data_IF_055545983610
#
_entry.id   IF_055545983610
#
_cell.length_a   1.000
_cell.length_b   1.000
_cell.length_c   1.000
_cell.angle_alpha   90.00
_cell.angle_beta   90.00
_cell.angle_gamma   90.00
#
_symmetry.space_group_name_H-M   'P 1'
#
loop_
_entity.id
_entity.type
_entity.pdbx_description
1 polymer ?
#
# COMPACT_ATOMS: atom_id res chain seq x y z
N UNK A 1 -9.37 3.40 -13.32
CA UNK A 1 -8.41 3.85 -12.31
C UNK A 1 -7.41 2.73 -11.84
N UNK A 2 -7.82 2.13 -10.56
CA UNK A 2 -7.01 0.88 -9.93
C UNK A 2 -7.01 -0.10 -11.33
N UNK A 3 -8.19 -0.61 -11.57
CA UNK A 3 -8.51 -2.12 -13.06
C UNK A 3 -6.96 -1.57 -13.86
N UNK A 4 -6.99 -0.12 -14.52
CA UNK A 4 -5.99 0.28 -15.66
C UNK A 4 -4.19 0.36 -15.19
N UNK A 5 -4.32 0.50 -13.63
CA UNK A 5 -3.26 0.84 -13.24
C UNK A 5 -2.61 -0.88 -12.73
N UNK A 6 -3.36 -1.37 -12.35
CA UNK A 6 -3.26 -2.93 -12.45
C UNK A 6 -2.72 -3.85 -13.49
N UNK A 7 -3.82 -3.31 -14.98
CA UNK A 7 -3.34 -3.81 -16.27
C UNK A 7 -2.39 -3.28 -16.20
N UNK A 8 -1.55 -2.10 -16.23
CA UNK A 8 -0.71 -1.37 -16.70
C UNK A 8 0.60 -2.01 -16.18
N UNK A 9 0.47 -2.86 -15.00
CA UNK A 9 1.33 -2.98 -14.07
C UNK A 9 1.87 -4.49 -14.53
N UNK A 10 0.64 -5.32 -14.67
CA UNK A 10 0.89 -6.62 -15.11
C UNK A 10 1.11 -6.62 -16.75
N UNK A 11 0.72 -5.83 -17.63
CA UNK A 11 1.84 -5.85 -18.93
C UNK A 11 3.07 -5.37 -19.09
N UNK A 12 4.05 -4.04 -17.84
CA UNK A 12 5.03 -3.97 -17.93
C UNK A 12 5.91 -4.77 -17.10
N UNK A 13 4.93 -5.68 -16.23
CA UNK A 13 5.58 -6.79 -15.73
C UNK A 13 6.12 -8.27 -16.53
N UNK A 14 4.94 -8.46 -17.38
CA UNK A 14 5.28 -8.91 -18.39
C UNK A 14 6.07 -8.59 -19.59
N UNK A 15 6.36 -7.38 -19.75
CA UNK A 15 7.15 -7.07 -20.92
C UNK A 15 8.69 -7.21 -20.24
N UNK A 16 9.23 -6.55 -19.06
CA UNK A 16 10.12 -6.54 -18.81
C UNK A 16 10.70 -7.78 -17.82
N UNK A 17 9.62 -8.84 -18.03
CA UNK A 17 10.06 -10.44 -17.20
C UNK A 17 10.43 -9.89 -15.49
N UNK A 18 9.75 -9.37 -14.95
CA UNK A 18 10.42 -9.19 -13.65
C UNK A 18 9.01 -9.17 -12.78
N UNK A 19 8.92 -9.85 -11.69
CA UNK A 19 8.02 -9.95 -10.45
C UNK A 19 7.51 -8.98 -10.14
N UNK A 20 6.49 -9.07 -9.70
CA UNK A 20 5.40 -7.70 -9.20
C UNK A 20 4.33 -8.11 -8.49
N UNK A 21 4.13 -7.60 -6.80
CA UNK A 21 3.42 -7.50 -5.88
C UNK A 21 2.43 -6.75 -6.01
N UNK A 22 1.07 -7.01 -5.86
CA UNK A 22 -0.56 -6.10 -5.49
C UNK A 22 -0.06 -6.33 -3.94
N UNK A 23 -0.38 -5.12 -3.17
CA UNK A 23 -0.43 -5.22 -1.90
C UNK A 23 -2.07 -4.37 -1.72
N UNK A 24 -3.01 -5.12 -0.87
CA UNK A 24 -4.34 -4.86 -0.51
C UNK A 24 -3.96 -3.96 0.90
N UNK A 25 -4.09 -2.84 0.88
CA UNK A 25 -3.94 -2.11 2.37
C UNK A 25 -5.30 -1.35 2.90
N UNK A 26 -6.00 -1.52 3.92
CA UNK A 26 -6.36 -1.40 4.91
C UNK A 26 -6.30 -0.72 5.93
N UNK A 27 -6.36 0.97 5.94
CA UNK A 27 -5.88 1.81 7.37
C UNK A 27 -6.86 1.55 8.10
N UNK A 28 -6.41 0.98 9.16
CA UNK A 28 -7.40 0.70 9.96
C UNK A 28 -7.59 2.21 11.21
N UNK A 29 -8.89 3.20 11.27
CA UNK A 29 -8.90 4.06 12.27
C UNK A 29 -8.88 5.24 10.93
N UNK A 30 -8.14 5.21 9.70
CA UNK A 30 -8.39 6.59 8.95
C UNK A 30 -9.24 6.92 8.70
N UNK A 31 -10.32 7.01 8.83
CA UNK A 31 -11.44 7.46 8.70
C UNK A 31 -11.85 8.33 9.74
N UNK A 32 -11.64 7.33 11.10
CA UNK A 32 -12.01 8.16 12.56
C UNK A 32 -10.40 9.14 12.49
N UNK A 33 -9.63 9.55 12.12
CA UNK A 33 -8.76 10.42 12.27
C UNK A 33 -8.81 11.65 10.83
N UNK A 34 -9.84 11.45 10.11
CA UNK A 34 -10.58 12.76 9.38
C UNK A 34 -11.32 13.00 10.07
N UNK A 35 -12.43 12.04 10.39
CA UNK A 35 -13.30 12.95 11.33
C UNK A 35 -13.21 13.60 12.38
N UNK A 36 -12.38 13.38 13.24
CA UNK A 36 -11.85 14.06 14.71
C UNK A 36 -10.73 15.33 14.54
N UNK A 37 -9.86 14.84 13.38
CA UNK A 37 -8.58 15.94 13.61
C UNK A 37 -8.78 16.70 11.69
N UNK A 38 -9.48 16.28 10.73
CA UNK A 38 -9.89 17.00 9.21
C UNK A 38 -8.89 16.28 8.29
N UNK A 39 -9.41 16.14 7.42
CA UNK A 39 -8.91 15.98 6.12
C UNK A 39 -7.64 15.99 5.90
N UNK A 40 -6.92 17.30 6.38
CA UNK A 40 -5.56 17.93 5.88
C UNK A 40 -4.45 17.01 6.89
N UNK A 41 -5.12 16.68 8.28
CA UNK A 41 -4.45 15.72 9.15
C UNK A 41 -4.14 14.26 8.20
N UNK A 42 -5.38 13.81 7.71
CA UNK A 42 -5.73 12.52 6.98
C UNK A 42 -4.94 12.81 5.65
N UNK A 43 -4.71 13.53 5.22
CA UNK A 43 -3.91 13.75 3.80
C UNK A 43 -1.97 13.41 4.42
N UNK A 44 -1.72 14.21 5.57
CA UNK A 44 -0.63 14.28 6.21
C UNK A 44 0.16 12.79 6.39
N UNK A 45 -1.15 12.03 6.76
CA UNK A 45 -0.99 10.79 7.48
C UNK A 45 -1.03 9.83 5.88
N UNK A 46 -1.49 9.89 5.05
CA UNK A 46 -1.28 9.76 3.64
C UNK A 46 0.05 9.66 3.20
N UNK A 47 0.37 11.25 3.12
CA UNK A 47 1.75 11.12 2.95
C UNK A 47 3.49 10.49 3.62
N UNK A 48 2.77 10.22 5.04
CA UNK A 48 3.52 9.68 5.77
C UNK A 48 3.49 7.76 5.30
N UNK A 49 2.54 7.13 5.34
CA UNK A 49 2.23 5.99 4.48
C UNK A 49 2.89 5.64 3.14
N UNK A 50 2.82 6.73 2.17
CA UNK A 50 3.92 6.61 1.43
C UNK A 50 5.54 6.35 1.23
N UNK A 51 5.76 7.66 2.26
CA UNK A 51 7.34 7.32 2.75
C UNK A 51 7.71 5.84 3.06
N UNK A 52 6.79 4.61 3.71
CA UNK A 52 7.13 3.84 4.04
C UNK A 52 7.34 2.65 3.03
N UNK A 53 6.98 3.36 1.69
CA UNK A 53 7.26 2.42 0.36
C UNK A 53 8.50 3.12 -0.62
N UNK A 54 9.04 2.01 -1.35
CA UNK A 54 9.93 2.62 -1.97
C UNK A 54 9.76 3.86 -3.07
N UNK A 55 10.39 4.50 -3.93
CA UNK A 55 10.02 5.60 -4.69
C UNK A 55 9.82 4.77 -5.80
N UNK A 56 10.02 3.76 -6.28
CA UNK A 56 9.80 2.56 -7.84
C UNK A 56 8.33 2.15 -7.34
N UNK A 57 8.02 1.77 -6.28
CA UNK A 57 6.60 1.33 -5.52
C UNK A 57 5.32 2.93 -5.79
N UNK A 58 4.26 2.33 -6.14
CA UNK A 58 3.04 3.25 -5.94
C UNK A 58 2.02 2.67 -5.10
N UNK A 59 1.47 4.12 -4.79
CA UNK A 59 0.39 3.56 -3.67
C UNK A 59 -0.66 4.26 -4.39
N UNK A 60 -2.13 3.75 -4.61
CA UNK A 60 -3.09 4.19 -4.85
C UNK A 60 -4.31 4.33 -3.80
N UNK A 61 -5.38 5.43 -3.79
CA UNK A 61 -6.38 5.18 -2.84
C UNK A 61 -7.49 4.47 -3.57
N UNK A 62 -8.10 3.22 -3.38
CA UNK A 62 -9.27 3.29 -3.78
C UNK A 62 -10.56 3.32 -3.44
N UNK A 63 -10.59 3.91 -2.24
CA UNK A 63 -11.58 4.66 -1.48
C UNK A 63 -11.76 4.35 -0.27
N UNK A 64 -12.49 5.42 0.43
CA UNK A 64 -12.63 5.32 1.80
C UNK A 64 -10.61 5.40 2.58
N UNK A 65 -10.69 3.90 3.41
CA UNK A 65 -9.41 3.78 4.00
C UNK A 65 -8.70 2.67 3.25
N UNK A 66 -9.29 2.29 2.22
CA UNK A 66 -8.47 1.28 1.49
C UNK A 66 -8.10 1.89 0.18
N UNK A 67 -6.68 1.19 0.10
CA UNK A 67 -5.32 1.74 -1.06
C UNK A 67 -4.99 0.29 -1.32
N UNK A 68 -4.20 0.78 -2.40
CA UNK A 68 -3.54 -0.63 -3.20
C UNK A 68 -1.74 0.00 -3.31
N UNK A 69 -0.92 -0.75 -3.18
CA UNK A 69 0.05 -0.59 -3.52
C UNK A 69 0.72 -1.50 -4.48
N UNK A 70 2.07 -1.23 -5.28
CA UNK A 70 2.19 -1.68 -6.41
C UNK A 70 4.02 -1.77 -6.24
N UNK A 71 3.96 -2.79 -5.65
CA UNK A 71 5.65 -3.65 -5.39
C UNK A 71 6.47 -4.02 -6.55
N UNK A 72 7.49 -3.15 -7.21
CA UNK A 72 7.71 -3.32 -8.30
C UNK A 72 9.51 -4.37 -8.54
N UNK A 73 10.08 -4.13 -6.97
CA UNK A 73 10.96 -4.76 -6.78
C UNK A 73 11.14 -5.64 -5.63
N UNK A 74 10.05 -6.84 -5.72
CA UNK A 74 10.27 -7.62 -5.45
C UNK A 74 10.45 -8.97 -5.96
N UNK A 75 11.24 -9.89 -5.81
CA UNK A 75 11.61 -11.09 -6.51
C UNK A 75 10.87 -12.54 -6.28
N UNK A 76 10.45 -12.63 -5.15
CA UNK A 76 9.81 -13.78 -4.51
C UNK A 76 8.88 -13.76 -3.37
N UNK A 77 8.10 -14.31 -2.86
CA UNK A 77 6.96 -14.10 -1.56
C UNK A 77 7.79 -13.96 -0.90
N UNK A 78 8.82 -14.19 -0.41
CA UNK A 78 9.52 -13.60 0.64
C UNK A 78 10.19 -11.73 0.66
N UNK A 79 10.74 -12.04 -0.83
CA UNK A 79 10.50 -10.30 -0.57
C UNK A 79 9.09 -9.76 -0.32
N UNK A 80 8.03 -9.90 -1.08
CA UNK A 80 6.72 -9.43 -0.05
C UNK A 80 6.43 -9.13 1.23
N UNK A 81 6.88 -10.72 1.75
CA UNK A 81 6.35 -10.89 3.34
C UNK A 81 7.12 -9.19 3.88
N UNK A 82 8.54 -9.57 3.87
CA UNK A 82 9.70 -8.59 4.04
C UNK A 82 9.42 -7.09 3.90
N UNK A 83 8.55 -6.39 2.62
CA UNK A 83 7.91 -5.38 2.46
C UNK A 83 6.71 -5.55 3.78
N UNK A 84 5.83 -6.23 3.44
CA UNK A 84 4.58 -5.74 4.75
C UNK A 84 5.00 -5.33 5.98
N UNK A 85 6.08 -6.62 6.52
CA UNK A 85 6.60 -7.02 7.76
C UNK A 85 7.51 -5.65 8.37
N UNK A 86 7.90 -4.18 7.11
CA UNK A 86 8.45 -3.27 7.32
C UNK A 86 7.33 -2.31 7.33
N UNK A 87 6.16 -2.37 6.69
CA UNK A 87 5.07 -1.72 6.71
C UNK A 87 4.62 -1.57 8.13
N UNK A 88 4.36 -2.85 8.24
CA UNK A 88 3.21 -3.11 9.80
C UNK A 88 4.10 -2.62 10.99
N UNK A 89 5.67 -2.98 10.79
CA UNK A 89 6.15 -2.48 11.76
C UNK A 89 6.32 -0.75 12.50
N UNK A 90 6.50 -0.08 10.84
CA UNK A 90 6.02 0.88 10.61
C UNK A 90 5.19 1.77 11.27
N UNK A 91 4.17 1.38 10.59
CA UNK A 91 2.86 1.73 11.18
C UNK A 91 2.81 1.17 13.08
N UNK A 92 3.23 0.39 13.07
CA UNK A 92 3.32 0.11 14.91
C UNK A 92 3.66 1.13 15.66
N UNK A 93 4.13 2.05 15.18
CA UNK A 93 4.61 3.47 15.96
C UNK A 93 3.84 4.50 15.65
N UNK A 94 3.71 5.30 16.57
CA UNK A 94 2.89 6.48 16.08
C UNK A 94 3.20 7.44 15.42
N UNK A 95 2.04 8.33 14.74
CA UNK A 95 2.70 8.67 14.14
C UNK A 95 2.62 10.68 14.85
N UNK A 96 3.83 11.54 14.61
CA UNK A 96 3.26 12.60 15.33
C UNK A 96 3.07 13.51 13.83
N UNK A 97 1.93 14.10 13.70
CA UNK A 97 1.48 14.67 12.89
C UNK A 97 1.26 15.99 13.47
N UNK A 98 1.77 17.32 13.14
CA UNK A 98 1.88 18.20 13.41
C UNK A 98 1.69 18.84 14.96
N UNK A 99 0.33 18.84 16.20
CA UNK A 99 0.37 18.50 17.34
C UNK A 99 0.01 16.94 17.74
N UNK A 100 -0.62 16.36 17.05
CA UNK A 100 -1.27 14.96 17.22
C UNK A 100 -0.15 14.36 16.92
N UNK A 101 -0.37 13.09 17.80
CA UNK A 101 -0.01 11.46 18.28
C UNK A 101 -1.54 10.77 17.26
N UNK A 102 -1.32 10.38 16.62
CA UNK A 102 -2.24 9.48 15.79
C UNK A 102 -1.90 7.69 15.52
N UNK A 103 -2.61 6.79 16.52
CA UNK A 103 -2.43 5.60 16.30
C UNK A 103 -2.96 4.94 15.00
N UNK A 104 -2.40 4.45 13.92
CA UNK A 104 -3.61 3.10 13.38
C UNK A 104 -2.28 2.60 12.99
N UNK A 105 -3.29 1.44 12.61
CA UNK A 105 -3.22 -0.04 12.34
C UNK A 105 -3.15 -0.54 10.36
N UNK A 106 -2.66 -1.34 10.15
CA UNK A 106 -3.11 -1.68 8.67
C UNK A 106 -3.34 -3.08 8.54
N UNK A 107 -4.00 -3.92 8.25
CA UNK A 107 -4.31 -4.75 7.46
C UNK A 107 -3.87 -4.70 5.78
N UNK A 108 -2.98 -5.71 5.79
CA UNK A 108 -2.41 -6.30 4.03
C UNK A 108 -2.41 -7.44 3.71
N UNK A 109 -2.83 -7.34 3.09
CA UNK A 109 -2.74 -8.68 1.73
C UNK A 109 -2.40 -8.38 0.78
N UNK A 110 -1.33 -9.68 0.03
CA UNK A 110 -0.76 -9.61 -1.00
C UNK A 110 -1.00 -10.47 -1.99
N UNK A 111 -0.91 -10.42 -3.36
CA UNK A 111 -0.54 -11.23 -4.43
C UNK A 111 0.28 -11.00 -5.25
N UNK A 112 1.40 -11.91 -5.64
CA UNK A 112 2.68 -12.28 -6.09
C UNK A 112 2.20 -12.42 -7.94
N UNK A 113 2.34 -12.00 -8.67
CA UNK A 113 2.83 -12.26 -10.10
C UNK A 113 4.28 -12.66 -10.62
N UNK A 114 4.12 -13.68 -11.13
CA UNK A 114 3.16 -15.01 -11.66
C UNK A 114 2.62 -15.91 -11.02
N UNK A 115 2.88 -16.22 -9.72
CA UNK A 115 2.62 -17.27 -8.49
C UNK A 115 1.37 -17.60 -8.07
N UNK A 116 1.05 -16.35 -7.71
CA UNK A 116 -0.63 -16.43 -7.45
C UNK A 116 -1.74 -16.19 -8.76
N UNK A 117 -0.92 -15.85 -9.93
CA UNK A 117 -1.77 -15.89 -11.00
C UNK A 117 -1.84 -14.66 -11.85
N UNK A 118 -2.38 -14.77 -12.95
CA UNK A 118 -2.44 -13.76 -14.23
C UNK A 118 -3.54 -12.82 -14.30
N UNK A 119 -4.87 -13.14 -13.28
CA UNK A 119 -6.32 -12.80 -13.58
C UNK A 119 -6.79 -12.48 -12.39
N UNK A 120 -6.79 -10.74 -12.38
CA UNK A 120 -7.41 -9.61 -11.67
C UNK A 120 -8.86 -10.15 -11.73
N UNK A 121 -9.25 -11.35 -11.26
CA UNK A 121 -10.94 -11.46 -11.05
C UNK A 121 -10.92 -10.56 -9.71
N UNK A 122 -11.62 -9.35 -9.58
CA UNK A 122 -12.18 -8.46 -8.86
C UNK A 122 -13.86 -9.39 -8.44
#
# INVERSE_FOLDING_TARGET
>A
MLQECLKQAITLAQRIEIPLAVLFIDLNGFKQVNDTYGHEVGDCLLQQVKLLLRDSDTLARMGGDEFVALLTQVKDAEGVKQSMACIEAAMATPFQIQHHTLHCYVSQGAALYPEDGISALI
#
